data_IF_910862133294
#
_entry.id   IF_910862133294
#
_cell.length_a   1.000
_cell.length_b   1.000
_cell.length_c   1.000
_cell.angle_alpha   90.00
_cell.angle_beta   90.00
_cell.angle_gamma   90.00
#
_symmetry.space_group_name_H-M   'P 1'
#
loop_
_entity.id
_entity.type
_entity.pdbx_description
1 polymer ?
#
# COMPACT_ATOMS: atom_id res chain seq x y z
N UNK A 1 -25.97 16.38 -45.01
CA UNK A 1 -26.59 14.99 -44.05
C UNK A 1 -25.60 15.30 -42.42
N UNK A 2 -25.59 16.33 -41.67
CA UNK A 2 -24.73 15.80 -40.77
C UNK A 2 -25.34 14.92 -39.52
N UNK A 3 -24.73 14.22 -39.27
CA UNK A 3 -24.70 13.07 -38.24
C UNK A 3 -25.10 13.39 -36.97
N UNK A 4 -26.33 13.43 -36.08
CA UNK A 4 -25.75 13.95 -34.87
C UNK A 4 -25.07 13.35 -34.14
N UNK A 5 -24.36 14.08 -33.43
CA UNK A 5 -23.36 13.86 -31.96
C UNK A 5 -24.06 13.10 -30.97
N UNK A 6 -23.98 11.48 -30.85
CA UNK A 6 -24.14 10.45 -30.25
C UNK A 6 -24.34 10.95 -28.82
N UNK A 7 -25.43 10.95 -27.71
CA UNK A 7 -25.42 11.67 -26.53
C UNK A 7 -24.17 10.56 -25.97
N UNK A 8 -23.86 10.08 -26.11
CA UNK A 8 -22.73 8.59 -25.67
C UNK A 8 -21.25 9.67 -25.60
N UNK A 9 -21.37 10.43 -26.43
CA UNK A 9 -19.89 11.15 -26.45
C UNK A 9 -19.69 12.03 -25.60
N UNK A 10 -20.38 12.59 -24.97
CA UNK A 10 -20.84 13.38 -23.45
C UNK A 10 -20.49 13.73 -22.60
N UNK A 11 -20.25 12.22 -21.70
CA UNK A 11 -20.12 11.68 -20.86
C UNK A 11 -18.44 11.46 -20.25
N UNK A 12 -18.05 11.61 -21.38
CA UNK A 12 -16.53 10.90 -21.27
C UNK A 12 -15.30 11.60 -20.25
N UNK A 13 -15.45 12.51 -19.76
CA UNK A 13 -14.99 13.27 -18.67
C UNK A 13 -15.18 13.65 -17.20
N UNK A 14 -15.93 12.43 -16.58
CA UNK A 14 -15.75 12.67 -14.82
C UNK A 14 -16.43 11.35 -14.01
N UNK A 15 -15.62 10.45 -14.13
CA UNK A 15 -15.50 8.97 -13.32
C UNK A 15 -14.59 7.92 -13.39
N UNK A 16 -15.27 7.19 -12.96
CA UNK A 16 -14.27 5.69 -13.08
C UNK A 16 -15.12 4.78 -13.84
N UNK A 17 -14.54 4.29 -14.93
CA UNK A 17 -14.79 3.66 -16.02
C UNK A 17 -14.07 2.28 -15.75
N UNK A 18 -15.32 1.06 -15.84
CA UNK A 18 -14.35 -0.33 -15.81
C UNK A 18 -15.23 -0.57 -16.93
N UNK A 19 -13.73 -1.47 -17.76
CA UNK A 19 -13.52 -2.25 -18.49
C UNK A 19 -13.27 -3.94 -18.01
N UNK A 20 -13.94 -4.29 -19.13
CA UNK A 20 -14.30 -6.01 -18.99
C UNK A 20 -14.19 -7.05 -19.88
N UNK A 21 -13.25 -7.85 -19.82
CA UNK A 21 -12.76 -8.97 -20.54
C UNK A 21 -12.26 -10.29 -20.02
N UNK A 22 -12.28 -11.22 -20.93
CA UNK A 22 -12.05 -12.67 -20.23
C UNK A 22 -10.38 -12.66 -21.17
N UNK A 23 -10.13 -11.56 -21.83
CA UNK A 23 -8.78 -11.96 -22.46
C UNK A 23 -7.83 -10.48 -21.88
N UNK A 24 -6.77 -10.81 -21.33
CA UNK A 24 -5.94 -9.72 -20.97
C UNK A 24 -5.43 -8.73 -21.93
N UNK A 25 -5.06 -9.41 -23.34
CA UNK A 25 -4.87 -8.31 -24.62
C UNK A 25 -5.89 -7.61 -25.23
N UNK A 26 -7.39 -7.93 -25.07
CA UNK A 26 -8.06 -7.05 -25.16
C UNK A 26 -7.85 -5.86 -24.36
N UNK A 27 -7.67 -6.14 -23.19
CA UNK A 27 -8.35 -4.78 -22.22
C UNK A 27 -6.49 -4.08 -22.42
N UNK A 28 -5.94 -4.56 -22.94
CA UNK A 28 -4.22 -3.81 -23.24
C UNK A 28 -4.87 -3.17 -24.18
N UNK A 29 -5.34 -3.85 -25.70
CA UNK A 29 -5.84 -2.87 -26.62
C UNK A 29 -6.40 -1.59 -26.31
N UNK A 30 -7.79 -1.87 -25.45
CA UNK A 30 -8.11 -0.89 -25.40
C UNK A 30 -7.73 0.43 -24.55
N UNK A 31 -6.74 -0.16 -23.48
CA UNK A 31 -5.74 0.79 -22.61
C UNK A 31 -5.39 1.73 -23.76
N UNK A 32 -4.55 1.01 -24.89
CA UNK A 32 -4.20 1.46 -25.89
C UNK A 32 -4.51 2.66 -26.65
N UNK A 33 -5.67 2.19 -26.62
CA UNK A 33 -6.59 3.30 -27.55
C UNK A 33 -7.24 4.51 -26.69
N UNK A 34 -7.18 4.36 -25.20
CA UNK A 34 -7.66 5.36 -24.14
C UNK A 34 -6.15 6.14 -24.66
N UNK A 35 -5.10 5.93 -24.24
CA UNK A 35 -3.68 6.45 -24.40
C UNK A 35 -3.42 7.42 -25.51
N UNK A 36 -4.17 7.21 -26.68
CA UNK A 36 -4.22 7.89 -27.66
C UNK A 36 -4.42 9.00 -27.68
N UNK A 37 -5.15 9.56 -26.64
CA UNK A 37 -5.26 10.68 -26.41
C UNK A 37 -4.64 11.19 -25.28
N UNK A 38 -3.65 12.27 -25.41
CA UNK A 38 -2.22 12.54 -24.67
C UNK A 38 -2.77 13.51 -23.64
N UNK A 39 -1.80 13.13 -22.42
CA UNK A 39 -1.95 14.12 -21.36
C UNK A 39 -1.66 15.15 -21.54
N UNK A 40 -2.21 16.19 -20.87
CA UNK A 40 -2.72 17.84 -20.92
C UNK A 40 -0.79 18.41 -20.12
N UNK A 41 -0.60 18.10 -19.49
CA UNK A 41 1.22 18.16 -19.37
C UNK A 41 2.36 17.07 -20.47
N UNK A 42 2.94 17.97 -21.14
CA UNK A 42 3.97 17.26 -22.30
C UNK A 42 5.28 16.00 -21.48
N UNK A 43 5.07 16.62 -19.84
CA UNK A 43 5.92 15.73 -19.45
C UNK A 43 5.10 15.09 -17.83
N UNK A 44 3.99 14.70 -17.96
CA UNK A 44 2.96 14.49 -17.63
C UNK A 44 3.67 12.55 -17.37
N UNK A 45 3.33 12.17 -16.38
CA UNK A 45 3.57 10.31 -16.42
C UNK A 45 2.53 9.35 -16.71
N UNK A 46 2.50 8.56 -17.27
CA UNK A 46 1.31 7.55 -17.35
C UNK A 46 1.19 6.97 -16.03
N UNK A 47 -0.03 6.82 -15.20
CA UNK A 47 0.44 6.32 -13.57
C UNK A 47 -0.83 5.13 -14.34
N UNK A 48 -0.02 3.88 -13.77
CA UNK A 48 -0.63 2.29 -13.96
C UNK A 48 -0.42 2.21 -12.26
N UNK A 49 -2.16 1.40 -11.69
CA UNK A 49 -1.96 0.51 -10.77
C UNK A 49 -1.56 -0.65 -11.17
N UNK A 50 -0.92 -1.80 -10.41
CA UNK A 50 -0.95 -3.23 -10.55
C UNK A 50 -0.63 -4.11 -9.45
N UNK A 51 -0.72 -5.13 -9.64
CA UNK A 51 -1.00 -6.18 -8.49
C UNK A 51 0.75 -7.00 -8.40
N UNK A 52 1.04 -6.86 -9.44
CA UNK A 52 2.86 -7.51 -9.50
C UNK A 52 3.35 -6.86 -10.58
N UNK A 53 5.13 -7.03 -10.66
CA UNK A 53 5.97 -6.67 -11.08
C UNK A 53 5.41 -7.34 -12.38
N UNK A 54 5.60 -8.52 -12.28
CA UNK A 54 5.18 -9.07 -13.83
C UNK A 54 4.07 -8.64 -14.84
N UNK A 55 2.81 -8.23 -14.20
CA UNK A 55 2.12 -7.58 -14.81
C UNK A 55 2.14 -6.14 -15.18
N UNK A 56 3.07 -5.16 -14.33
CA UNK A 56 3.78 -4.43 -15.35
C UNK A 56 4.51 -4.20 -15.92
N UNK A 57 5.36 -5.26 -15.90
CA UNK A 57 5.97 -5.79 -17.41
C UNK A 57 5.85 -5.94 -18.34
N UNK A 58 4.90 -6.48 -18.47
CA UNK A 58 3.99 -7.24 -19.61
C UNK A 58 2.74 -6.29 -20.04
N UNK A 59 2.52 -5.67 -19.11
CA UNK A 59 1.78 -4.07 -19.96
C UNK A 59 2.56 -3.61 -20.30
N UNK A 60 3.49 -3.22 -19.56
CA UNK A 60 4.86 -2.09 -21.01
C UNK A 60 4.92 -2.70 -21.87
N UNK A 61 5.29 -4.06 -22.20
CA UNK A 61 5.29 -4.72 -23.27
C UNK A 61 4.55 -4.58 -24.61
N UNK A 62 3.05 -4.85 -23.71
CA UNK A 62 2.10 -4.73 -24.68
C UNK A 62 1.65 -3.31 -25.04
N UNK A 63 2.07 -2.50 -24.44
CA UNK A 63 1.96 -1.40 -24.90
C UNK A 63 2.98 -0.35 -26.07
N UNK A 64 4.02 -0.98 -25.69
CA UNK A 64 5.24 -0.99 -26.84
C UNK A 64 5.23 -1.41 -27.78
N UNK A 65 4.66 -2.37 -27.93
CA UNK A 65 4.66 -3.21 -29.15
C UNK A 65 3.04 -2.52 -30.13
N UNK A 66 2.17 -2.17 -29.25
CA UNK A 66 0.98 -1.52 -30.38
C UNK A 66 1.24 0.20 -30.21
N UNK A 67 1.95 0.95 -29.11
CA UNK A 67 2.09 2.31 -29.70
C UNK A 67 3.66 2.74 -30.48
N UNK A 68 4.28 1.95 -30.67
CA UNK A 68 5.79 1.44 -30.95
C UNK A 68 6.44 1.94 -30.18
N UNK A 69 6.65 3.13 -29.11
CA UNK A 69 7.38 3.05 -27.78
C UNK A 69 6.48 3.25 -26.94
N UNK A 70 6.61 2.47 -26.12
CA UNK A 70 5.97 3.24 -24.75
C UNK A 70 6.78 3.71 -23.48
N UNK A 71 6.93 4.66 -23.01
CA UNK A 71 7.87 5.48 -22.10
C UNK A 71 7.38 6.59 -21.34
N UNK A 72 8.11 6.60 -20.25
CA UNK A 72 7.46 8.12 -19.13
C UNK A 72 6.30 7.46 -18.58
N UNK A 73 6.25 6.54 -17.43
CA UNK A 73 5.07 5.71 -16.99
C UNK A 73 5.60 5.34 -15.78
N UNK A 74 4.70 5.49 -15.23
CA UNK A 74 4.92 4.68 -13.68
C UNK A 74 4.16 3.63 -13.03
N UNK A 75 4.63 3.00 -12.62
CA UNK A 75 3.83 1.58 -12.35
C UNK A 75 3.79 1.30 -10.90
N UNK A 76 2.75 1.64 -9.98
CA UNK A 76 2.21 1.70 -8.30
C UNK A 76 1.76 -0.07 -8.03
N UNK A 77 1.86 0.11 -6.75
CA UNK A 77 1.52 -1.43 -6.48
C UNK A 77 0.38 -0.12 -5.68
N UNK A 78 -0.65 -1.17 -4.68
CA UNK A 78 -1.55 -0.85 -3.92
C UNK A 78 -1.19 -0.30 -3.04
N UNK A 79 0.02 -0.61 -1.80
CA UNK A 79 0.27 0.27 -0.72
C UNK A 79 0.55 1.45 -1.43
N UNK A 80 1.38 1.60 -2.75
CA UNK A 80 1.80 3.02 -2.73
C UNK A 80 0.27 4.35 -3.59
N UNK A 81 -0.51 3.22 -3.95
CA UNK A 81 -1.65 3.98 -3.91
C UNK A 81 -2.01 4.80 -3.30
N UNK A 82 -2.69 3.59 -1.97
CA UNK A 82 -3.20 4.23 -0.74
C UNK A 82 -2.64 5.84 -0.61
N UNK A 83 -1.36 5.39 -0.54
CA UNK A 83 -0.40 6.75 0.24
C UNK A 83 -0.71 7.97 -1.20
N UNK A 84 -0.22 7.72 -2.04
CA UNK A 84 -0.75 8.10 -2.78
C UNK A 84 -1.68 9.30 -2.87
N UNK A 85 -3.17 8.52 -2.66
CA UNK A 85 -4.34 9.06 -2.88
C UNK A 85 -4.62 9.67 -1.26
N UNK A 86 -4.12 9.41 -0.32
CA UNK A 86 -4.11 10.10 0.94
C UNK A 86 -3.37 11.57 0.96
N UNK A 87 -2.52 11.84 0.26
CA UNK A 87 -1.27 12.76 0.10
C UNK A 87 -2.31 13.35 -0.41
N UNK A 88 -2.89 13.27 -2.04
CA UNK A 88 -3.71 13.63 -2.30
C UNK A 88 -4.88 14.65 -1.65
N UNK A 89 -5.65 13.78 -0.70
CA UNK A 89 -6.83 14.43 0.31
C UNK A 89 -6.33 14.90 1.52
N UNK A 90 -5.24 14.75 1.93
CA UNK A 90 -4.77 14.92 3.59
C UNK A 90 -3.64 16.18 3.15
N UNK A 91 -3.53 17.37 3.57
CA UNK A 91 -2.84 18.61 3.63
C UNK A 91 -1.41 18.28 4.31
N UNK A 92 -1.42 17.75 5.35
CA UNK A 92 -0.62 17.48 6.45
C UNK A 92 0.26 16.47 6.39
N UNK A 93 0.00 15.61 5.25
CA UNK A 93 0.45 14.27 5.31
C UNK A 93 2.02 13.98 5.17
N UNK A 94 2.73 13.19 6.12
CA UNK A 94 4.42 13.25 6.09
C UNK A 94 4.16 12.67 5.13
N UNK A 95 6.14 12.89 4.58
CA UNK A 95 6.49 12.70 3.14
C UNK A 95 7.00 10.91 3.62
N UNK A 96 7.33 10.63 5.13
CA UNK A 96 7.62 9.64 5.33
C UNK A 96 6.57 8.97 6.71
N UNK A 97 6.36 7.05 5.87
CA UNK A 97 5.78 6.54 6.93
C UNK A 97 6.71 6.46 8.09
N UNK A 98 6.18 7.07 9.22
CA UNK A 98 6.81 7.15 10.59
C UNK A 98 6.82 5.53 11.33
N UNK A 99 5.96 4.66 10.47
CA UNK A 99 5.18 3.00 11.11
C UNK A 99 6.05 2.60 10.19
N UNK A 100 6.32 2.28 9.31
CA UNK A 100 7.17 1.17 8.64
C UNK A 100 7.25 0.09 9.54
N UNK A 101 7.18 -1.30 9.24
CA UNK A 101 7.45 -2.34 9.87
C UNK A 101 8.83 -2.37 10.52
N UNK A 102 10.12 -1.90 10.19
CA UNK A 102 11.29 -1.40 10.57
C UNK A 102 11.47 -0.54 11.36
N UNK A 103 11.26 0.43 11.26
CA UNK A 103 11.00 1.76 11.69
C UNK A 103 10.07 1.37 13.42
N UNK A 104 9.00 0.59 13.38
CA UNK A 104 8.19 0.22 14.35
C UNK A 104 9.23 -1.23 15.38
N UNK A 105 9.65 -2.00 14.68
CA UNK A 105 10.00 -2.99 15.40
C UNK A 105 11.18 -2.34 16.09
N UNK A 106 11.79 -1.25 16.00
CA UNK A 106 13.02 -0.21 16.59
C UNK A 106 12.23 0.17 17.50
N UNK A 107 11.24 0.86 17.81
CA UNK A 107 10.15 1.61 18.31
C UNK A 107 9.76 0.55 19.95
N UNK A 108 9.69 -0.53 19.14
CA UNK A 108 8.56 -1.74 20.26
C UNK A 108 10.24 -2.19 20.84
N UNK A 109 11.28 -2.13 20.34
CA UNK A 109 12.60 -2.92 21.05
C UNK A 109 13.09 -1.81 22.06
N UNK A 110 12.87 -0.23 21.85
CA UNK A 110 13.29 -0.01 22.96
C UNK A 110 12.22 0.33 24.06
N UNK A 111 10.84 0.43 23.76
CA UNK A 111 9.68 0.35 24.60
C UNK A 111 9.63 -1.07 25.72
N UNK A 112 9.68 -2.12 24.71
CA UNK A 112 9.79 -3.45 25.45
C UNK A 112 10.16 -3.48 26.87
N UNK A 113 11.44 -3.46 27.05
CA UNK A 113 12.18 -3.43 28.83
C UNK A 113 11.30 -3.18 29.81
N UNK A 114 11.39 -1.78 29.55
CA UNK A 114 9.86 -1.06 30.39
C UNK A 114 8.95 -1.22 30.72
N UNK A 115 7.98 -2.27 29.00
CA UNK A 115 6.88 -2.47 29.64
C UNK A 115 6.93 -3.72 30.64
N UNK A 116 7.76 -4.66 30.20
CA UNK A 116 8.01 -5.79 31.02
C UNK A 116 8.29 -5.72 32.75
N UNK A 117 9.09 -4.72 33.25
CA UNK A 117 9.58 -3.95 34.15
C UNK A 117 8.07 -3.39 35.01
N UNK A 118 7.15 -2.48 33.88
CA UNK A 118 6.08 -1.97 34.84
C UNK A 118 4.65 -2.88 35.01
N UNK A 119 5.02 -3.91 34.17
CA UNK A 119 3.67 -4.97 33.90
C UNK A 119 4.17 -6.26 33.49
N UNK A 120 4.65 -7.17 34.57
CA UNK A 120 5.35 -8.18 34.13
C UNK A 120 4.31 -9.38 34.10
N UNK A 121 3.51 -9.62 35.00
CA UNK A 121 2.59 -10.42 34.55
C UNK A 121 2.13 -10.98 32.87
N UNK A 122 1.40 -9.77 32.43
CA UNK A 122 0.81 -9.81 31.11
C UNK A 122 2.16 -10.33 29.79
N UNK A 123 3.02 -10.31 30.55
CA UNK A 123 4.81 -10.35 29.65
C UNK A 123 5.42 -11.42 29.95
N UNK A 124 4.89 -12.40 30.89
CA UNK A 124 5.74 -13.58 31.33
C UNK A 124 6.09 -14.27 30.33
N UNK A 125 5.22 -14.58 29.44
CA UNK A 125 5.81 -15.67 28.58
C UNK A 125 6.80 -14.89 27.67
N UNK A 126 6.83 -13.62 27.12
CA UNK A 126 7.78 -12.51 26.28
C UNK A 126 9.21 -12.80 26.89
N UNK A 127 9.04 -12.05 28.48
CA UNK A 127 10.66 -12.03 29.88
C UNK A 127 11.05 -13.54 29.40
N UNK A 128 10.46 -14.50 29.57
CA UNK A 128 10.62 -15.85 29.33
C UNK A 128 11.95 -16.30 28.25
N UNK A 129 11.00 -15.83 26.79
CA UNK A 129 11.48 -15.81 25.72
C UNK A 129 12.66 -15.41 25.06
N UNK A 130 12.87 -13.90 25.50
CA UNK A 130 13.83 -13.10 25.99
C UNK A 130 15.30 -13.09 26.64
N UNK A 131 14.92 -14.23 27.66
CA UNK A 131 15.75 -14.32 28.44
C UNK A 131 16.11 -14.09 29.88
N UNK A 132 15.92 -15.36 31.19
CA UNK A 132 16.32 -14.67 32.80
C UNK A 132 17.72 -14.97 32.51
N UNK A 133 18.05 -13.67 33.57
CA UNK A 133 19.74 -13.38 34.07
C UNK A 133 20.62 -13.46 33.04
N UNK A 134 20.27 -11.67 32.45
CA UNK A 134 21.35 -10.87 32.18
C UNK A 134 22.29 -11.15 30.70
N UNK A 135 21.73 -12.56 30.04
CA UNK A 135 21.91 -12.97 28.97
C UNK A 135 21.08 -12.64 27.67
N UNK A 136 20.06 -11.29 27.68
CA UNK A 136 19.27 -11.28 26.89
C UNK A 136 19.66 -11.20 25.29
N UNK A 137 19.39 -11.73 24.83
CA UNK A 137 19.93 -11.96 23.16
C UNK A 137 19.45 -10.77 22.40
N UNK A 138 19.74 -10.27 22.43
CA UNK A 138 19.47 -9.10 21.21
C UNK A 138 18.90 -9.39 19.83
N UNK A 139 19.83 -10.36 18.95
CA UNK A 139 19.12 -10.89 17.82
C UNK A 139 17.41 -11.67 18.00
N UNK A 140 17.32 -12.67 19.35
CA UNK A 140 15.73 -12.98 19.70
C UNK A 140 15.01 -12.10 20.07
N UNK A 141 15.42 -10.63 20.62
CA UNK A 141 14.68 -9.58 21.08
C UNK A 141 14.14 -8.82 20.08
N UNK A 142 14.68 -8.90 19.12
CA UNK A 142 14.75 -7.61 17.30
C UNK A 142 14.13 -9.08 16.44
N UNK A 143 14.23 -10.02 16.74
CA UNK A 143 13.24 -11.05 15.68
C UNK A 143 11.80 -10.92 16.46
N UNK A 144 11.54 -10.78 17.70
CA UNK A 144 10.54 -10.80 18.04
C UNK A 144 9.63 -9.54 17.75
N UNK A 145 10.47 -8.30 18.10
CA UNK A 145 9.80 -6.83 17.69
C UNK A 145 9.27 -6.87 16.34
N UNK A 146 10.25 -7.66 15.42
CA UNK A 146 9.65 -7.39 13.75
C UNK A 146 8.59 -8.36 13.37
N UNK A 147 8.17 -9.43 14.25
CA UNK A 147 6.97 -9.69 14.27
C UNK A 147 6.12 -9.09 14.82
N UNK A 148 6.18 -8.43 16.48
CA UNK A 148 5.08 -7.93 16.58
C UNK A 148 4.73 -7.15 16.05
N UNK A 149 5.49 -6.09 14.90
CA UNK A 149 5.08 -4.84 14.73
C UNK A 149 4.88 -5.29 13.18
N UNK A 150 5.12 -6.73 12.27
CA UNK A 150 4.07 -7.15 11.06
C UNK A 150 2.49 -7.31 11.45
N UNK A 151 2.57 -7.90 13.04
CA UNK A 151 1.18 -8.24 13.69
C UNK A 151 0.67 -6.15 13.14
N UNK A 152 1.28 -5.93 13.79
CA UNK A 152 0.33 -4.01 13.89
C UNK A 152 0.08 -4.05 12.32
N UNK A 153 1.27 -4.19 11.43
CA UNK A 153 0.63 -3.66 10.13
C UNK A 153 -0.85 -4.63 9.41
N UNK A 154 -0.34 -5.98 10.12
CA UNK A 154 -1.40 -6.49 9.60
C UNK A 154 -3.34 -6.18 9.70
N UNK A 155 -2.76 -5.42 11.49
CA UNK A 155 -3.97 -5.50 11.91
C UNK A 155 -4.28 -3.60 11.34
N UNK A 156 -3.48 -2.55 10.85
CA UNK A 156 -3.75 -1.66 10.25
C UNK A 156 -4.72 -1.88 9.17
N UNK A 157 -4.24 -2.56 8.18
CA UNK A 157 -4.98 -3.06 6.81
C UNK A 157 -6.59 -3.97 7.02
N UNK A 158 -6.44 -5.03 8.05
CA UNK A 158 -7.84 -5.86 8.07
C UNK A 158 -8.65 -5.88 9.22
N UNK A 159 -8.24 -5.19 10.41
CA UNK A 159 -8.47 -4.73 11.57
C UNK A 159 -8.36 -3.75 12.57
N UNK A 160 -8.55 -2.53 12.10
CA UNK A 160 -8.43 -1.02 12.25
C UNK A 160 -8.70 -0.82 13.40
N UNK A 161 -9.96 -1.20 13.77
CA UNK A 161 -10.89 -1.41 14.96
C UNK A 161 -10.35 -1.81 16.43
N UNK A 162 -9.52 -2.80 16.25
CA UNK A 162 -8.49 -3.54 17.23
C UNK A 162 -7.57 -2.34 17.72
N UNK A 163 -7.08 -1.49 16.67
CA UNK A 163 -5.94 -0.45 16.97
C UNK A 163 -6.37 0.47 17.42
N UNK A 164 -7.58 0.93 17.08
CA UNK A 164 -8.08 2.14 17.20
C UNK A 164 -9.00 1.90 19.41
N UNK A 165 -9.33 0.97 19.32
CA UNK A 165 -9.92 0.51 20.59
C UNK A 165 -8.31 0.43 21.79
N UNK A 166 -7.68 -0.18 21.25
CA UNK A 166 -6.28 -0.17 22.09
C UNK A 166 -6.10 1.13 22.08
N UNK A 167 -5.89 1.52 21.56
CA UNK A 167 -5.44 3.51 22.07
C UNK A 167 -6.49 4.29 22.75
N UNK A 168 -8.02 3.99 22.51
CA UNK A 168 -8.72 4.34 23.50
C UNK A 168 -8.70 3.41 24.90
N UNK A 169 -7.58 2.61 25.44
CA UNK A 169 -7.26 1.94 26.48
C UNK A 169 -9.38 0.73 26.58
N UNK A 170 -9.65 0.45 25.23
CA UNK A 170 -10.53 -0.89 25.43
C UNK A 170 -10.21 -2.16 25.15
N UNK A 171 -10.05 -2.96 25.82
CA UNK A 171 -9.33 -4.96 25.12
C UNK A 171 -11.02 -5.01 24.68
N UNK A 172 -10.39 -6.10 23.84
CA UNK A 172 -11.74 -6.55 23.98
C UNK A 172 -11.79 -7.71 24.96
N UNK A 173 -13.09 -8.05 24.63
CA UNK A 173 -13.81 -9.09 26.46
C UNK A 173 -13.32 -10.47 26.02
N UNK A 174 -12.88 -10.95 26.72
CA UNK A 174 -12.47 -11.87 26.70
C UNK A 174 -12.15 -12.96 27.94
#
# INVERSE_FOLDING_TARGET
MAREPNMQDQLMGTGITLYGSNDPEELARQCAEDLAEPLSDPFGEEEFLVQSRGMGSWIQLQLADRLGIFARSCFRFPEATVRMILRGFLADCPEENLFTKEGMAWKILDLLPGRIERSPEPFASVARYLGEDGKSNGDRAFRLCRQIATLYDSYLAYRPDLIMNWQANRLPEG
#
